data_IF_011107937076
#
_entry.id   IF_011107937076
#
_cell.length_a   1.000
_cell.length_b   1.000
_cell.length_c   1.000
_cell.angle_alpha   90.00
_cell.angle_beta   90.00
_cell.angle_gamma   90.00
#
_symmetry.space_group_name_H-M   'P 1'
#
loop_
_entity.id
_entity.type
_entity.pdbx_description
1 polymer ?
#
# COMPACT_ATOMS: atom_id res chain seq x y z
N UNK A 1 2.60 10.91 -8.35
CA UNK A 1 2.44 12.00 -6.83
C UNK A 1 1.41 11.43 -6.05
N UNK A 2 1.96 11.00 -4.59
CA UNK A 2 0.92 10.74 -3.50
C UNK A 2 1.12 11.39 -2.13
N UNK A 3 0.47 11.96 -1.55
CA UNK A 3 0.48 12.02 -0.40
C UNK A 3 -0.07 11.03 0.80
N UNK A 4 0.53 10.69 1.72
CA UNK A 4 0.15 10.22 3.24
C UNK A 4 0.22 10.48 4.20
N UNK A 5 -1.23 9.98 5.10
CA UNK A 5 -1.18 10.91 6.68
C UNK A 5 -1.29 9.42 7.22
N UNK A 6 -0.57 9.55 7.85
CA UNK A 6 -0.27 8.50 9.38
C UNK A 6 -1.25 8.86 10.43
N UNK A 7 -2.39 8.47 10.87
CA UNK A 7 -3.09 8.58 11.48
C UNK A 7 -2.46 7.69 13.05
N UNK A 8 -2.34 6.00 12.59
CA UNK A 8 -1.36 5.60 13.79
C UNK A 8 -0.27 4.89 13.23
N UNK A 9 0.67 5.97 12.63
CA UNK A 9 1.49 5.65 12.46
C UNK A 9 3.04 5.60 13.71
N UNK A 10 4.30 5.55 13.23
CA UNK A 10 5.64 5.56 14.72
C UNK A 10 5.39 6.24 15.77
N UNK A 11 4.92 7.93 15.54
CA UNK A 11 4.33 7.94 16.90
C UNK A 11 3.56 7.96 17.61
N UNK A 12 2.69 6.41 17.65
CA UNK A 12 1.79 5.97 18.65
C UNK A 12 2.43 4.76 18.94
N UNK A 13 3.67 4.35 18.36
CA UNK A 13 4.18 3.05 18.97
C UNK A 13 4.26 2.40 20.15
N UNK A 14 3.94 3.28 21.19
CA UNK A 14 3.78 3.09 22.69
C UNK A 14 2.27 2.70 22.46
N UNK A 15 1.62 3.21 22.13
CA UNK A 15 -0.42 3.21 22.34
C UNK A 15 -0.95 2.26 21.82
N UNK A 16 -0.34 1.47 20.61
CA UNK A 16 -1.20 0.98 19.69
C UNK A 16 -0.16 -0.40 19.53
N UNK A 17 -0.87 -1.53 20.11
CA UNK A 17 -0.26 -2.79 20.19
C UNK A 17 0.36 -3.37 18.50
N UNK A 18 -0.69 -3.39 17.81
CA UNK A 18 -0.73 -4.03 16.14
C UNK A 18 -0.95 -3.45 14.75
N UNK A 19 -2.15 -2.19 15.29
CA UNK A 19 -2.26 -1.65 14.16
C UNK A 19 -1.26 -0.34 13.32
N UNK A 20 -1.17 -0.48 12.04
CA UNK A 20 -0.69 0.61 11.53
C UNK A 20 -2.25 0.88 10.70
N UNK A 21 -2.44 2.49 10.62
CA UNK A 21 -3.46 3.08 10.25
C UNK A 21 -2.82 4.50 9.35
N UNK A 22 -3.55 4.48 8.01
CA UNK A 22 -3.01 5.75 7.21
C UNK A 22 -4.14 5.85 6.38
N UNK A 23 -3.73 7.16 5.92
CA UNK A 23 -5.00 7.71 4.71
C UNK A 23 -3.68 8.19 3.33
N UNK A 24 -4.33 7.45 2.32
CA UNK A 24 -3.44 7.84 1.02
C UNK A 24 -4.13 8.70 0.03
N UNK A 25 -3.44 9.15 -0.19
CA UNK A 25 -4.15 10.09 -1.80
C UNK A 25 -3.65 10.54 -3.00
N UNK A 26 -3.73 10.31 -4.20
CA UNK A 26 -3.13 10.29 -5.39
C UNK A 26 -3.02 12.18 -5.72
N UNK A 27 -2.06 12.57 -5.48
CA UNK A 27 -2.08 13.97 -5.95
C UNK A 27 -2.10 14.27 -7.78
N UNK A 28 -2.80 14.97 -7.86
CA UNK A 28 -3.43 15.36 -9.27
C UNK A 28 -4.58 14.02 -9.68
N UNK A 29 -4.39 14.22 -11.01
CA UNK A 29 -5.33 13.36 -11.82
C UNK A 29 -4.46 12.23 -12.48
N UNK A 30 -5.00 10.86 -12.34
CA UNK A 30 -4.38 9.71 -12.12
C UNK A 30 -3.52 9.15 -11.40
N UNK A 31 -2.76 8.00 -11.67
CA UNK A 31 -1.22 7.71 -11.09
C UNK A 31 -1.10 6.92 -10.15
N UNK A 32 -0.04 6.27 -9.98
CA UNK A 32 -0.11 4.84 -9.30
C UNK A 32 0.17 4.83 -7.62
N UNK A 33 -0.23 3.99 -6.73
CA UNK A 33 -0.09 3.91 -4.86
C UNK A 33 0.14 2.35 -4.99
N UNK A 34 0.41 2.01 -3.64
CA UNK A 34 1.25 0.92 -3.51
C UNK A 34 2.41 0.78 -3.90
N UNK A 35 3.47 1.32 -4.76
CA UNK A 35 4.13 1.65 -5.25
C UNK A 35 5.51 2.44 -4.91
N UNK A 36 6.83 1.55 -5.37
CA UNK A 36 7.27 0.16 -5.91
C UNK A 36 6.14 -0.95 -5.50
N UNK A 37 5.58 -1.66 -6.52
CA UNK A 37 5.05 -3.43 -5.64
C UNK A 37 6.05 -4.03 -4.83
N UNK A 38 5.25 -4.17 -3.29
CA UNK A 38 5.86 -4.54 -2.48
C UNK A 38 5.00 -5.76 -1.71
N UNK A 39 5.37 -6.46 -0.92
CA UNK A 39 4.27 -7.38 -0.40
C UNK A 39 4.85 -7.42 1.14
N UNK A 40 3.96 -7.92 2.20
CA UNK A 40 4.22 -8.70 3.73
C UNK A 40 3.33 -9.22 4.12
N UNK A 41 3.35 -10.60 3.68
CA UNK A 41 2.57 -11.71 3.67
C UNK A 41 3.65 -12.69 4.17
N UNK A 42 4.94 -12.58 4.80
CA UNK A 42 5.54 -13.65 5.29
C UNK A 42 6.35 -12.93 6.39
N UNK A 43 6.25 -13.50 7.71
CA UNK A 43 7.66 -13.20 8.82
C UNK A 43 8.78 -13.79 8.61
N UNK A 44 9.60 -13.31 7.74
CA UNK A 44 11.01 -13.56 7.88
C UNK A 44 11.70 -12.27 7.94
N UNK A 45 12.15 -12.15 9.56
CA UNK A 45 12.89 -10.63 9.25
C UNK A 45 14.65 -10.98 9.30
N UNK A 46 15.43 -10.50 8.96
CA UNK A 46 14.72 -8.55 8.49
C UNK A 46 14.48 -8.28 7.01
N UNK A 47 13.99 -9.27 6.11
CA UNK A 47 13.52 -8.78 5.07
C UNK A 47 11.91 -8.68 4.90
N UNK A 48 11.43 -9.11 5.87
CA UNK A 48 9.84 -9.30 5.49
C UNK A 48 9.29 -9.51 6.99
N UNK A 49 7.96 -8.59 7.07
CA UNK A 49 6.85 -9.25 8.36
C UNK A 49 5.47 -8.66 7.75
N UNK A 50 4.69 -10.20 8.33
CA UNK A 50 3.37 -10.49 7.92
C UNK A 50 2.80 -9.24 8.81
N UNK A 51 1.35 -8.88 7.80
CA UNK A 51 0.47 -7.75 8.34
C UNK A 51 -0.21 -8.37 7.17
N UNK A 52 -1.37 -8.44 7.66
CA UNK A 52 -3.06 -8.48 6.66
C UNK A 52 -3.16 -6.79 6.38
N UNK A 53 -3.49 -6.39 5.58
CA UNK A 53 -4.14 -5.12 5.21
C UNK A 53 -5.34 -4.94 4.57
N UNK A 54 -6.39 -3.87 4.88
CA UNK A 54 -7.41 -3.62 4.05
C UNK A 54 -7.22 -2.13 3.37
N UNK A 55 -7.75 -2.53 2.25
CA UNK A 55 -8.39 -0.89 1.62
C UNK A 55 -9.45 -0.51 1.28
N UNK A 56 -10.06 0.48 1.89
CA UNK A 56 -11.29 1.19 1.30
C UNK A 56 -11.45 2.32 0.60
N UNK A 57 -11.86 2.42 -1.01
CA UNK A 57 -11.39 3.37 -1.85
C UNK A 57 -12.62 4.47 -2.23
N UNK A 58 -12.01 5.50 -2.35
CA UNK A 58 -13.09 6.71 -2.56
C UNK A 58 -12.00 7.39 -3.87
N UNK A 59 -12.83 8.01 -4.61
CA UNK A 59 -12.67 8.65 -5.89
C UNK A 59 -13.41 10.31 -5.91
N UNK A 60 -12.78 10.44 -6.85
CA UNK A 60 -13.28 12.35 -6.99
C UNK A 60 -13.06 12.26 -8.50
N UNK A 61 -13.99 12.70 -9.45
CA UNK A 61 -15.42 12.59 -8.84
C UNK A 61 -16.15 11.11 -8.62
N UNK A 62 -16.81 11.08 -8.06
CA UNK A 62 -17.61 9.73 -7.58
C UNK A 62 -17.53 8.60 -7.91
N UNK A 63 -18.02 8.51 -9.65
CA UNK A 63 -18.46 7.76 -10.63
C UNK A 63 -16.59 6.86 -10.82
N UNK A 64 -15.39 7.80 -10.55
CA UNK A 64 -14.06 7.29 -10.64
C UNK A 64 -13.96 5.88 -10.90
N UNK A 65 -12.93 5.20 -11.23
CA UNK A 65 -12.32 4.28 -10.68
C UNK A 65 -10.79 3.78 -10.90
N UNK A 66 -10.38 2.22 -10.86
CA UNK A 66 -9.25 1.87 -10.65
C UNK A 66 -8.62 0.30 -11.07
N UNK A 67 -7.51 0.40 -10.82
CA UNK A 67 -7.66 -0.80 -10.20
C UNK A 67 -6.62 -1.44 -9.40
N UNK A 68 -6.78 -2.36 -8.50
CA UNK A 68 -5.81 -3.17 -8.05
C UNK A 68 -5.56 -4.43 -8.37
N UNK A 69 -4.04 -4.72 -8.32
CA UNK A 69 -3.24 -5.50 -8.90
C UNK A 69 -3.17 -6.52 -7.86
N UNK A 70 -3.04 -7.46 -8.33
CA UNK A 70 -2.00 -9.13 -6.91
C UNK A 70 -1.26 -9.40 -7.75
N UNK A 71 -0.33 -9.83 -7.53
CA UNK A 71 0.75 -10.77 -8.28
C UNK A 71 1.37 -11.58 -6.92
N UNK A 72 1.16 -12.78 -7.04
CA UNK A 72 1.24 -13.98 -6.12
C UNK A 72 3.55 -14.07 -5.84
N UNK A 73 4.11 -13.90 -6.85
CA UNK A 73 5.06 -14.38 -7.51
C UNK A 73 5.73 -13.47 -8.55
N UNK A 74 6.93 -12.67 -8.24
CA UNK A 74 7.87 -11.66 -9.13
C UNK A 74 8.03 -12.40 -10.54
N UNK A 75 7.84 -11.99 -11.47
CA UNK A 75 8.09 -12.65 -12.83
C UNK A 75 6.68 -13.28 -13.39
N UNK A 76 5.13 -13.05 -12.67
CA UNK A 76 4.20 -14.35 -12.95
C UNK A 76 3.13 -12.97 -13.43
N UNK A 77 2.30 -13.68 -13.78
CA UNK A 77 0.99 -12.12 -14.14
C UNK A 77 -0.03 -12.65 -12.93
N UNK A 78 -0.39 -11.92 -12.71
CA UNK A 78 -1.38 -11.19 -11.73
C UNK A 78 -2.83 -11.19 -11.64
N UNK A 79 -3.35 -10.72 -10.77
CA UNK A 79 -5.23 -10.65 -10.91
C UNK A 79 -4.87 -8.85 -10.53
N UNK A 80 -5.88 -8.63 -11.66
CA UNK A 80 -6.35 -7.18 -11.90
C UNK A 80 -7.78 -7.08 -11.15
N UNK A 81 -8.20 -6.04 -10.23
CA UNK A 81 -9.58 -6.35 -9.71
C UNK A 81 -10.19 -4.76 -9.74
N UNK A 82 -11.08 -4.44 -11.06
CA UNK A 82 -11.53 -3.41 -11.23
C UNK A 82 -12.18 -2.80 -9.35
N UNK A 83 -11.98 -1.05 -9.37
CA UNK A 83 -12.06 -1.03 -7.88
C UNK A 83 -12.90 0.29 -8.47
N UNK A 84 -14.04 0.42 -7.66
CA UNK A 84 -14.69 2.06 -7.89
C UNK A 84 -14.84 2.46 -6.00
N UNK A 85 -16.15 3.61 -6.40
CA UNK A 85 -16.01 4.27 -5.25
C UNK A 85 -16.83 3.31 -3.90
N UNK A 86 -16.27 3.57 -3.23
CA UNK A 86 -17.10 2.50 -1.93
C UNK A 86 -16.30 1.07 -1.66
N UNK A 87 -15.39 0.53 -2.78
CA UNK A 87 -14.33 -0.93 -2.84
C UNK A 87 -13.90 -0.86 -1.94
N UNK A 88 -13.81 -2.31 -1.27
CA UNK A 88 -12.65 -2.59 -0.60
C UNK A 88 -12.05 -3.89 -0.94
N UNK A 89 -10.87 -4.02 -0.55
CA UNK A 89 -10.18 -4.87 -1.00
C UNK A 89 -9.57 -5.37 0.00
N UNK A 90 -9.28 -6.75 0.86
CA UNK A 90 -8.28 -7.29 1.37
C UNK A 90 -7.27 -8.26 0.81
N UNK A 91 -6.25 -7.98 1.37
CA UNK A 91 -4.62 -8.36 1.15
C UNK A 91 -4.46 -8.85 1.92
N UNK A 92 -4.18 -10.06 1.81
CA UNK A 92 -3.77 -10.85 2.84
C UNK A 92 -2.26 -11.87 2.25
N UNK A 93 -1.80 -11.67 0.50
CA UNK A 93 -0.48 -11.66 0.04
C UNK A 93 -0.47 -11.46 -0.99
N UNK A 94 1.19 -11.13 -1.45
CA UNK A 94 1.25 -10.84 -2.67
C UNK A 94 1.98 -9.30 -3.03
N UNK A 95 2.62 -9.07 -4.14
CA UNK A 95 2.63 -7.81 -4.54
C UNK A 95 1.63 -6.72 -4.91
N UNK A 96 1.04 -5.82 -4.79
CA UNK A 96 -0.16 -5.10 -4.60
C UNK A 96 -0.41 -3.75 -4.83
N UNK A 97 0.76 -2.84 -5.93
CA UNK A 97 0.00 -1.67 -6.20
C UNK A 97 -1.20 -1.50 -6.76
N UNK A 98 -1.58 -0.79 -6.91
CA UNK A 98 -3.36 -0.21 -7.45
C UNK A 98 -2.68 1.41 -8.20
N UNK A 99 -4.26 1.54 -9.28
CA UNK A 99 -3.91 2.72 -9.81
C UNK A 99 -4.91 3.27 -10.21
N UNK A 100 -5.31 4.59 -10.37
CA UNK A 100 -6.43 5.34 -10.79
C UNK A 100 -6.30 5.47 -12.17
N UNK A 101 -7.82 5.63 -12.80
CA UNK A 101 -7.64 5.99 -14.01
C UNK A 101 -7.35 7.16 -14.19
N UNK A 102 -6.70 7.93 -15.52
CA UNK A 102 -7.08 9.49 -15.92
C UNK A 102 -8.07 10.21 -15.68
N UNK A 103 -7.83 11.11 -15.31
CA UNK A 103 -8.73 12.01 -14.85
C UNK A 103 -9.84 12.15 -13.71
N UNK A 104 -9.37 10.97 -13.02
CA UNK A 104 -9.74 10.75 -11.50
C UNK A 104 -8.98 11.05 -10.21
N UNK A 105 -9.16 11.41 -9.27
CA UNK A 105 -8.02 11.59 -8.04
C UNK A 105 -8.79 10.23 -7.10
N UNK A 106 -7.90 9.59 -6.58
CA UNK A 106 -8.10 8.62 -5.91
C UNK A 106 -7.52 8.57 -4.31
N UNK A 107 -8.38 8.14 -3.32
CA UNK A 107 -8.21 8.30 -1.86
C UNK A 107 -8.16 6.70 -1.38
N UNK A 108 -7.48 5.95 -0.38
CA UNK A 108 -7.56 5.12 0.42
C UNK A 108 -7.61 5.21 1.98
N UNK A 109 -8.32 4.55 2.54
CA UNK A 109 -8.08 4.36 3.70
C UNK A 109 -7.34 2.88 4.37
N UNK A 110 -6.02 2.53 4.74
CA UNK A 110 -5.81 1.83 4.79
C UNK A 110 -5.43 1.37 6.27
N UNK A 111 -5.77 -0.05 6.58
CA UNK A 111 -5.58 -0.61 8.06
C UNK A 111 -4.54 -1.49 7.87
N UNK A 112 -3.50 -1.65 8.38
CA UNK A 112 -2.47 -3.06 8.45
C UNK A 112 -2.80 -3.31 9.91
N UNK A 113 -2.84 -5.19 10.00
CA UNK A 113 -2.62 -5.84 11.42
C UNK A 113 -1.69 -6.46 11.36
N UNK A 114 -0.45 -6.52 11.84
CA UNK A 114 0.63 -6.67 12.36
C UNK A 114 0.43 -8.10 13.17
N UNK A 115 1.13 -9.60 12.36
CA UNK A 115 0.18 -10.54 12.99
C UNK A 115 1.62 -10.90 14.34
N UNK A 116 2.66 -10.60 14.00
CA UNK A 116 4.04 -10.79 14.84
C UNK A 116 4.52 -9.45 15.51
N UNK A 117 4.50 -8.69 14.76
CA UNK A 117 4.68 -7.12 15.39
C UNK A 117 4.22 -5.86 14.57
N UNK A 118 4.43 -5.02 15.21
CA UNK A 118 3.50 -3.48 14.87
C UNK A 118 4.68 -3.28 13.45
N UNK A 119 5.86 -3.07 13.68
CA UNK A 119 6.55 -2.40 13.14
C UNK A 119 6.77 -3.04 11.36
N UNK A 120 6.07 -2.22 10.75
CA UNK A 120 6.09 -3.17 9.06
C UNK A 120 7.52 -3.09 8.66
N UNK A 121 7.90 -4.40 7.67
CA UNK A 121 8.99 -4.41 6.95
C UNK A 121 8.26 -4.55 5.57
N UNK A 122 8.41 -3.98 4.93
CA UNK A 122 8.00 -4.12 3.50
C UNK A 122 9.12 -5.08 2.64
N UNK A 123 8.44 -6.11 2.23
CA UNK A 123 9.87 -6.58 0.51
C UNK A 123 9.26 -6.27 -0.66
N UNK A 124 10.25 -5.43 -1.16
CA UNK A 124 10.18 -4.99 -2.47
C UNK A 124 10.13 -6.11 -3.43
N UNK A 125 9.36 -5.71 -4.72
CA UNK A 125 9.70 -6.70 -5.41
C UNK A 125 10.86 -6.93 -6.39
N UNK A 126 11.60 -8.01 -6.31
CA UNK A 126 12.94 -7.73 -6.94
C UNK A 126 13.30 -7.40 -8.06
N UNK A 127 12.53 -7.65 -9.43
CA UNK A 127 12.44 -6.57 -10.88
C UNK A 127 11.85 -5.63 -10.25
N UNK A 128 11.68 -4.79 -9.41
CA UNK A 128 11.48 -3.43 -9.13
C UNK A 128 11.92 -2.93 -8.06
N UNK A 129 12.94 -3.86 -7.52
CA UNK A 129 12.84 -2.93 -6.15
C UNK A 129 13.90 -1.36 -6.34
N UNK A 130 14.75 -1.58 -7.57
CA UNK A 130 15.81 -0.59 -7.66
C UNK A 130 15.07 0.69 -7.57
N UNK A 131 13.57 0.84 -8.03
CA UNK A 131 12.84 2.38 -7.51
C UNK A 131 12.80 2.80 -6.43
N UNK A 132 13.61 2.36 -5.47
CA UNK A 132 13.58 2.76 -4.04
C UNK A 132 14.48 3.76 -4.32
N UNK A 133 15.59 3.54 -5.09
CA UNK A 133 16.32 4.49 -5.32
C UNK A 133 16.16 5.58 -6.31
N UNK A 134 15.15 5.57 -6.88
CA UNK A 134 15.14 6.60 -7.92
C UNK A 134 13.47 7.38 -8.11
N UNK A 135 12.91 6.90 -7.02
CA UNK A 135 11.79 7.37 -6.92
C UNK A 135 11.88 8.44 -5.39
N UNK A 136 11.55 9.24 -5.25
CA UNK A 136 11.89 10.95 -4.29
C UNK A 136 10.68 10.52 -3.00
N UNK A 137 11.57 9.97 -2.37
CA UNK A 137 10.80 10.34 -0.77
C UNK A 137 9.84 9.28 -0.39
N UNK A 138 10.74 8.34 -1.12
CA UNK A 138 10.29 6.42 -0.77
C UNK A 138 10.94 6.21 0.25
N UNK A 139 12.07 6.56 0.65
CA UNK A 139 12.99 5.93 1.79
C UNK A 139 11.99 7.15 3.19
N UNK A 140 12.12 7.87 2.97
CA UNK A 140 11.19 8.45 4.26
C UNK A 140 10.21 8.12 4.65
N UNK A 141 9.12 7.82 3.48
CA UNK A 141 7.95 7.04 3.71
C UNK A 141 7.99 5.67 4.62
N UNK A 142 9.32 4.73 3.95
CA UNK A 142 9.30 3.37 4.49
C UNK A 142 9.68 3.57 5.90
N UNK A 143 10.40 4.38 6.77
CA UNK A 143 10.59 4.85 7.87
C UNK A 143 9.62 5.06 9.25
N UNK A 144 8.54 5.90 8.41
CA UNK A 144 7.14 6.10 8.65
C UNK A 144 6.17 4.92 9.16
N UNK A 145 6.35 3.75 8.77
CA UNK A 145 5.20 2.48 8.90
C UNK A 145 6.49 1.75 9.58
N UNK A 146 7.16 2.11 10.85
CA UNK A 146 8.11 1.65 11.70
C UNK A 146 7.60 1.81 13.25
#
# INVERSE_FOLDING_TARGET
>A
HRKIKHILGTKYRDRVGRLLVSELFTVGQGGWSGFPPHKHDTDRLPLETRHDETYNFRFKPDHGFGMQLVQREDGKVGDAYHIVNGSTIILDKGYHPCVVAPGYEMYYFTILGGLSQRPLVQFFQPTHAYQIETIPGIKDMIAKFK
#
